data_IF_536425540385
#
_entry.id   IF_536425540385
#
_cell.length_a   1.000
_cell.length_b   1.000
_cell.length_c   1.000
_cell.angle_alpha   90.00
_cell.angle_beta   90.00
_cell.angle_gamma   90.00
#
_symmetry.space_group_name_H-M   'P 1'
#
loop_
_entity.id
_entity.type
_entity.pdbx_description
1 polymer ?
#
# COMPACT_ATOMS: atom_id res chain seq x y z
N UNK A 1 1.62 12.57 19.79
CA UNK A 1 2.01 11.07 20.73
C UNK A 1 2.53 10.43 19.46
N UNK A 2 2.17 9.85 18.02
CA UNK A 2 2.66 8.77 17.44
C UNK A 2 3.66 9.56 16.24
N UNK A 3 3.70 10.62 16.11
CA UNK A 3 4.74 10.89 15.08
C UNK A 3 4.98 12.63 15.24
N UNK A 4 5.25 12.58 16.50
CA UNK A 4 5.32 14.33 16.52
C UNK A 4 4.96 15.25 15.42
N UNK A 5 5.40 16.41 15.17
CA UNK A 5 5.27 17.34 14.52
C UNK A 5 5.00 16.85 13.06
N UNK A 6 4.71 16.07 12.52
CA UNK A 6 4.40 15.54 11.02
C UNK A 6 2.89 15.07 11.29
N UNK A 7 2.28 15.27 12.23
CA UNK A 7 1.11 14.85 12.42
C UNK A 7 -0.10 15.70 11.52
N UNK A 8 -1.39 15.42 11.59
CA UNK A 8 -2.13 16.04 10.88
C UNK A 8 -3.16 15.95 11.16
N UNK A 9 -4.30 16.90 11.22
CA UNK A 9 -5.51 17.02 11.72
C UNK A 9 -6.58 16.44 10.74
N UNK A 10 -7.34 16.10 11.01
CA UNK A 10 -8.59 14.99 10.67
C UNK A 10 -8.29 13.81 9.74
N UNK A 11 -6.66 13.54 10.15
CA UNK A 11 -6.50 12.12 9.52
C UNK A 11 -5.83 11.17 10.98
N UNK A 12 -6.60 10.89 12.32
CA UNK A 12 -5.82 10.64 13.74
C UNK A 12 -5.56 9.13 13.58
N UNK A 13 -6.61 8.69 12.68
CA UNK A 13 -6.59 7.22 12.45
C UNK A 13 -5.79 6.44 11.01
N UNK A 14 -5.75 7.46 10.46
CA UNK A 14 -4.57 7.23 9.33
C UNK A 14 -2.96 7.08 9.37
N UNK A 15 -2.15 6.19 8.99
CA UNK A 15 -1.01 6.29 8.84
C UNK A 15 -0.63 7.06 7.64
N UNK A 16 0.49 8.11 7.67
CA UNK A 16 1.22 8.83 6.66
C UNK A 16 2.25 7.97 5.65
N UNK A 17 1.66 7.32 4.74
CA UNK A 17 2.28 6.56 3.77
C UNK A 17 3.20 7.45 2.43
N UNK A 18 4.68 7.14 2.78
CA UNK A 18 5.45 8.04 2.33
C UNK A 18 5.63 7.36 0.49
N UNK A 19 5.91 6.19 0.67
CA UNK A 19 6.45 5.23 -0.61
C UNK A 19 5.14 4.17 -0.95
N UNK A 20 5.25 3.75 -2.16
CA UNK A 20 4.59 2.65 -2.69
C UNK A 20 4.81 2.05 -3.54
N UNK A 21 4.96 1.07 -3.81
CA UNK A 21 5.24 -0.51 -4.55
C UNK A 21 4.06 -1.29 -5.01
N UNK A 22 3.32 -1.69 -5.96
CA UNK A 22 2.72 -2.81 -6.51
C UNK A 22 2.37 -3.04 -7.65
N UNK A 23 2.77 -4.10 -7.98
CA UNK A 23 2.88 -5.16 -9.64
C UNK A 23 2.01 -6.42 -9.40
N UNK A 24 1.24 -6.14 -10.82
CA UNK A 24 0.74 -6.96 -10.64
C UNK A 24 1.17 -7.73 -12.45
N UNK A 25 1.13 -9.02 -12.43
CA UNK A 25 1.90 -9.97 -13.63
C UNK A 25 1.07 -10.72 -14.19
N UNK A 26 0.67 -10.76 -15.56
CA UNK A 26 0.12 -11.79 -16.02
C UNK A 26 1.15 -12.38 -17.19
N UNK A 27 1.40 -13.70 -16.75
CA UNK A 27 2.35 -14.64 -17.53
C UNK A 27 1.65 -14.93 -19.11
N UNK A 28 3.45 -14.42 -20.19
CA UNK A 28 2.35 -14.69 -21.43
C UNK A 28 3.58 -15.97 -21.94
N UNK A 29 3.24 -16.04 -23.11
CA UNK A 29 4.40 -16.83 -23.82
C UNK A 29 5.13 -15.79 -24.46
N UNK A 30 6.32 -16.02 -24.33
CA UNK A 30 7.47 -15.62 -25.30
C UNK A 30 7.27 -15.59 -26.70
N UNK A 31 6.95 -16.45 -27.59
CA UNK A 31 6.57 -16.89 -29.09
C UNK A 31 5.37 -16.23 -29.68
N UNK A 32 4.34 -16.21 -28.76
CA UNK A 32 2.83 -15.52 -29.27
C UNK A 32 2.79 -14.04 -28.67
N UNK A 33 3.28 -13.60 -27.42
CA UNK A 33 2.74 -12.90 -26.84
C UNK A 33 1.76 -12.66 -25.93
N UNK A 34 0.50 -13.80 -26.30
CA UNK A 34 -0.28 -13.97 -25.73
C UNK A 34 -0.65 -14.53 -24.00
N UNK A 35 -1.83 -14.32 -23.38
CA UNK A 35 -1.93 -15.03 -21.70
C UNK A 35 -1.72 -16.13 -21.70
N UNK A 36 -0.31 -17.03 -21.01
CA UNK A 36 -0.15 -18.31 -20.82
C UNK A 36 -0.55 -18.68 -19.49
N UNK A 37 -0.68 -17.95 -18.38
CA UNK A 37 -1.47 -18.14 -17.12
C UNK A 37 -2.38 -17.41 -16.64
N UNK A 38 -2.32 -17.50 -15.02
CA UNK A 38 -3.50 -16.80 -14.55
C UNK A 38 -2.55 -15.17 -13.77
N UNK A 39 -2.98 -14.61 -13.35
CA UNK A 39 -2.40 -12.50 -13.04
C UNK A 39 -1.81 -13.72 -11.63
N UNK A 40 -0.36 -12.57 -11.51
CA UNK A 40 -0.10 -12.60 -10.52
C UNK A 40 -0.09 -11.34 -9.89
N UNK A 41 -0.29 -11.27 -8.29
CA UNK A 41 0.17 -10.34 -7.74
C UNK A 41 1.15 -10.66 -6.59
N UNK A 42 1.76 -9.71 -6.99
CA UNK A 42 2.93 -9.44 -6.00
C UNK A 42 2.23 -8.46 -4.88
N UNK A 43 3.38 -8.78 -3.65
CA UNK A 43 2.98 -7.83 -2.88
C UNK A 43 2.48 -6.63 -2.74
N UNK A 44 1.57 -5.80 -2.34
CA UNK A 44 1.27 -4.21 -1.70
C UNK A 44 2.44 -3.66 -1.06
N UNK A 45 3.55 -3.03 -1.31
CA UNK A 45 3.99 -2.53 0.20
C UNK A 45 3.73 -1.03 -0.45
N UNK A 46 3.86 -0.41 0.93
CA UNK A 46 3.84 0.61 1.35
C UNK A 46 5.13 1.11 2.18
N UNK A 47 5.33 2.37 2.59
CA UNK A 47 6.60 2.42 3.65
C UNK A 47 6.05 3.78 4.19
N UNK A 48 6.18 3.75 5.81
CA UNK A 48 5.93 4.63 6.87
C UNK A 48 7.08 4.56 8.10
N UNK A 49 6.50 6.27 8.58
CA UNK A 49 7.73 6.12 9.78
C UNK A 49 7.39 5.24 10.72
N UNK A 50 8.65 5.06 11.50
CA UNK A 50 8.06 4.78 13.20
C UNK A 50 6.91 5.50 13.76
N UNK A 51 5.87 4.97 14.01
CA UNK A 51 4.23 5.43 14.79
C UNK A 51 3.70 4.20 15.60
N UNK A 52 2.83 4.61 16.15
CA UNK A 52 1.72 4.35 17.22
C UNK A 52 0.96 2.49 16.39
N UNK A 53 1.04 2.40 15.08
CA UNK A 53 0.73 1.13 14.92
C UNK A 53 1.70 0.19 14.52
N UNK A 54 3.47 0.59 14.37
CA UNK A 54 4.19 -0.40 13.96
C UNK A 54 4.16 -1.70 15.07
N UNK A 55 4.21 -1.52 16.19
CA UNK A 55 4.21 -2.42 17.42
C UNK A 55 2.88 -3.89 16.70
N UNK A 56 2.11 -3.04 16.35
CA UNK A 56 0.78 -3.74 15.99
C UNK A 56 1.22 -4.58 14.76
N UNK A 57 1.53 -3.88 13.70
CA UNK A 57 1.58 -4.22 12.39
C UNK A 57 2.70 -5.90 12.51
N UNK A 58 3.80 -5.48 13.62
CA UNK A 58 4.44 -6.92 13.87
C UNK A 58 3.37 -8.03 14.57
N UNK A 59 2.99 -7.28 15.69
CA UNK A 59 1.83 -8.81 16.17
C UNK A 59 1.26 -9.22 15.06
N UNK A 60 0.47 -8.37 13.71
CA UNK A 60 -0.17 -9.32 12.76
C UNK A 60 0.53 -10.07 11.82
N UNK A 61 2.02 -9.69 11.51
CA UNK A 61 2.89 -10.13 11.13
C UNK A 61 3.26 -11.87 11.53
N UNK A 62 3.35 -11.50 13.10
CA UNK A 62 3.90 -12.80 13.88
C UNK A 62 3.11 -13.69 13.89
N UNK A 63 1.63 -13.69 14.07
CA UNK A 63 0.64 -14.46 14.19
C UNK A 63 0.19 -14.72 13.09
N UNK A 64 0.37 -14.23 11.88
CA UNK A 64 -0.54 -14.49 10.45
C UNK A 64 -2.10 -13.80 10.52
N UNK A 65 -2.08 -12.52 11.32
CA UNK A 65 -3.72 -12.01 11.52
C UNK A 65 -3.73 -11.42 10.40
N UNK A 66 -5.12 -12.41 10.05
CA UNK A 66 -5.96 -11.68 9.03
C UNK A 66 -6.67 -10.09 8.75
N UNK A 67 -6.29 -9.20 7.95
CA UNK A 67 -6.89 -7.70 8.17
C UNK A 67 -7.63 -7.79 7.57
N UNK A 68 -8.90 -7.46 7.91
CA UNK A 68 -10.60 -7.51 6.90
C UNK A 68 -10.16 -6.26 5.85
N UNK A 69 -9.38 -5.20 5.95
CA UNK A 69 -9.81 -4.28 5.23
C UNK A 69 -8.34 -3.30 5.35
N UNK A 70 -7.65 -2.97 4.33
CA UNK A 70 -6.91 -1.80 4.03
C UNK A 70 -7.13 -1.04 3.21
N UNK A 71 -7.10 0.59 3.09
CA UNK A 71 -7.52 1.70 2.70
C UNK A 71 -6.62 2.28 1.95
N UNK A 72 -6.12 2.44 0.76
CA UNK A 72 -4.90 3.35 0.75
C UNK A 72 -5.56 4.69 0.09
N UNK A 73 -5.55 6.01 0.48
CA UNK A 73 -6.29 6.75 0.29
C UNK A 73 -5.32 7.84 -1.03
N UNK A 74 -5.09 8.30 -2.27
CA UNK A 74 -4.36 9.20 -2.99
C UNK A 74 -5.25 10.64 -3.38
N UNK A 75 -4.13 11.35 -2.52
CA UNK A 75 -4.24 12.81 -2.36
C UNK A 75 -3.15 13.40 -3.79
N UNK A 76 -3.98 14.69 -3.69
CA UNK A 76 -3.17 15.77 -4.99
C UNK A 76 -3.85 16.97 -4.46
N UNK A 77 -3.08 17.86 -5.15
CA UNK A 77 -3.11 19.30 -5.43
C UNK A 77 -4.08 19.69 -6.18
N UNK A 78 -5.70 19.93 -5.91
CA UNK A 78 -6.80 20.39 -6.66
C UNK A 78 -6.44 21.77 -7.51
N UNK A 79 -7.28 22.15 -8.21
CA UNK A 79 -6.94 23.57 -8.96
C UNK A 79 -7.41 24.42 -8.46
N UNK A 80 -8.03 24.32 -7.27
CA UNK A 80 -8.56 25.45 -6.35
C UNK A 80 -7.41 25.89 -5.23
N UNK A 81 -6.52 24.78 -5.21
CA UNK A 81 -4.89 24.30 -4.04
C UNK A 81 -5.49 23.78 -2.62
N UNK A 82 -6.77 22.97 -2.91
CA UNK A 82 -7.21 21.99 -1.28
C UNK A 82 -6.48 20.88 -2.05
N UNK A 83 -6.00 20.11 -0.57
CA UNK A 83 -6.02 18.52 -1.08
C UNK A 83 -7.50 17.86 -1.35
N UNK A 84 -7.61 16.86 -2.36
CA UNK A 84 -8.58 16.33 -2.98
C UNK A 84 -8.15 14.66 -2.72
N UNK A 85 -8.71 14.05 -2.37
CA UNK A 85 -8.97 12.79 -2.45
C UNK A 85 -9.06 12.15 -3.73
N UNK A 86 -8.63 11.35 -4.51
CA UNK A 86 -8.86 11.62 -6.20
C UNK A 86 -8.55 10.08 -6.41
N UNK A 87 -8.20 9.23 -5.82
CA UNK A 87 -7.90 7.48 -5.61
C UNK A 87 -8.22 6.70 -4.62
N UNK A 88 -8.31 5.39 -4.61
CA UNK A 88 -8.70 4.94 -3.64
C UNK A 88 -8.14 3.35 -3.94
N UNK A 89 -7.57 2.72 -3.19
CA UNK A 89 -6.83 1.21 -3.45
C UNK A 89 -7.62 0.68 -2.35
N UNK A 90 -8.12 -0.28 -1.95
CA UNK A 90 -8.59 -0.95 -1.39
C UNK A 90 -8.58 -2.33 -0.90
N UNK A 91 -7.79 -3.07 -0.45
CA UNK A 91 -7.41 -4.63 -0.33
C UNK A 91 -8.76 -5.33 1.15
N UNK A 92 -8.85 -5.89 0.85
CA UNK A 92 -9.76 -7.18 1.50
C UNK A 92 -9.23 -8.39 1.87
N UNK A 93 -9.46 -8.79 2.80
CA UNK A 93 -8.78 -10.04 3.52
C UNK A 93 -7.05 -10.12 3.40
N UNK A 94 -6.59 -9.27 3.88
CA UNK A 94 -5.16 -9.05 3.71
C UNK A 94 -4.13 -9.44 4.72
N UNK A 95 -2.99 -9.83 4.96
CA UNK A 95 -2.39 -10.51 5.16
C UNK A 95 -0.86 -9.81 5.38
N UNK A 96 -0.04 -9.76 6.08
CA UNK A 96 0.87 -8.82 6.70
C UNK A 96 2.54 -10.22 6.14
N UNK A 97 3.19 -10.07 5.28
CA UNK A 97 3.93 -11.09 4.81
C UNK A 97 5.22 -10.89 5.41
N UNK A 98 6.07 -9.44 5.44
CA UNK A 98 7.35 -9.20 5.37
C UNK A 98 7.05 -7.40 5.99
N UNK A 99 8.06 -6.81 7.08
CA UNK A 99 8.20 -6.09 7.59
C UNK A 99 9.75 -5.14 7.58
N UNK A 100 9.96 -4.81 6.59
CA UNK A 100 11.75 -4.38 6.31
C UNK A 100 11.67 -2.91 6.83
N UNK A 101 12.64 -3.01 8.08
CA UNK A 101 12.49 -1.40 8.93
C UNK A 101 14.26 -0.88 9.17
N UNK A 102 14.05 0.22 8.58
CA UNK A 102 15.57 0.44 7.77
C UNK A 102 15.81 2.16 8.59
N UNK A 103 16.80 2.26 8.84
CA UNK A 103 17.84 3.77 8.92
C UNK A 103 18.39 3.76 8.34
N UNK A 104 18.44 5.00 7.42
CA UNK A 104 19.62 5.47 6.99
C UNK A 104 20.92 5.94 7.83
N UNK A 105 22.09 5.75 7.45
CA UNK A 105 23.28 5.88 8.02
C UNK A 105 23.31 7.67 8.72
N UNK A 106 23.75 8.22 9.52
CA UNK A 106 23.17 9.51 10.10
C UNK A 106 24.55 10.36 10.08
N UNK A 107 25.63 9.75 9.04
CA UNK A 107 26.83 10.39 8.36
C UNK A 107 26.65 10.50 6.37
N UNK A 108 25.55 10.11 6.37
CA UNK A 108 25.32 9.96 4.60
C UNK A 108 24.71 11.57 4.89
N UNK A 109 25.44 12.42 4.29
CA UNK A 109 24.56 13.66 3.59
C UNK A 109 23.27 13.70 3.08
N UNK A 110 23.13 12.72 1.93
CA UNK A 110 21.98 12.58 1.28
C UNK A 110 21.00 12.50 1.96
N UNK A 111 20.47 11.43 3.22
CA UNK A 111 20.01 11.57 3.27
C UNK A 111 19.79 11.66 4.64
N UNK A 112 19.88 12.75 4.91
CA UNK A 112 19.79 13.58 6.12
C UNK A 112 18.13 14.15 6.65
N UNK A 113 17.64 13.96 5.34
CA UNK A 113 16.12 14.75 5.31
C UNK A 113 15.35 13.15 5.94
N UNK A 114 15.75 11.92 5.63
CA UNK A 114 14.99 10.93 6.04
C UNK A 114 15.08 10.30 7.46
N UNK A 115 14.17 9.76 8.15
CA UNK A 115 14.00 8.99 9.67
C UNK A 115 14.06 8.01 9.31
N UNK A 116 12.62 7.05 9.61
CA UNK A 116 13.05 5.80 9.55
C UNK A 116 12.23 5.58 8.39
N UNK A 117 12.13 4.54 7.79
CA UNK A 117 11.54 3.78 6.28
C UNK A 117 11.03 2.37 6.80
N UNK A 118 9.96 2.37 7.31
CA UNK A 118 9.13 0.45 7.62
C UNK A 118 8.63 0.12 6.24
N UNK A 119 9.10 -0.72 5.56
CA UNK A 119 8.34 -1.24 4.23
C UNK A 119 7.07 -2.25 4.43
N UNK A 120 6.22 -2.16 4.60
CA UNK A 120 4.88 -3.27 5.07
C UNK A 120 4.84 -3.58 3.80
N UNK A 121 4.95 -5.04 3.82
CA UNK A 121 4.57 -6.43 2.20
C UNK A 121 3.38 -6.73 2.83
N UNK A 122 2.55 -6.64 1.56
CA UNK A 122 1.07 -6.67 2.22
C UNK A 122 0.57 -8.25 0.98
N UNK A 123 -0.03 -9.46 1.47
CA UNK A 123 -0.57 -10.46 0.72
C UNK A 123 -2.24 -9.89 0.66
N UNK A 124 -3.02 -10.25 -0.27
CA UNK A 124 -4.12 -10.00 -0.48
C UNK A 124 -5.04 -10.99 -1.27
N UNK A 125 -6.53 -11.23 -0.77
CA UNK A 125 -7.29 -12.11 -1.50
C UNK A 125 -7.86 -11.16 -2.71
N UNK A 126 -8.46 -10.03 -2.33
CA UNK A 126 -8.92 -9.03 -3.28
C UNK A 126 -8.65 -7.30 -3.22
N UNK A 127 -8.58 -7.01 -4.58
CA UNK A 127 -8.26 -5.86 -4.50
C UNK A 127 -9.56 -4.67 -5.18
N UNK A 128 -9.35 -3.81 -5.16
CA UNK A 128 -10.49 -2.73 -5.74
C UNK A 128 -9.82 -1.39 -6.07
N UNK A 129 -10.06 -1.16 -7.13
CA UNK A 129 -9.04 0.25 -7.53
C UNK A 129 -10.33 0.65 -7.80
N UNK A 130 -10.11 2.58 -7.53
CA UNK A 130 -11.38 3.53 -8.10
C UNK A 130 -10.81 4.90 -7.91
N UNK A 131 -11.09 5.56 -9.00
CA UNK A 131 -10.76 6.76 -9.33
C UNK A 131 -12.24 7.43 -8.87
N UNK A 132 -11.96 7.56 -7.63
CA UNK A 132 -13.21 8.60 -6.82
C UNK A 132 -13.88 9.67 -7.90
N UNK A 133 -13.09 10.70 -8.51
CA UNK A 133 -12.84 11.87 -9.34
C UNK A 133 -13.48 11.68 -10.83
N UNK A 134 -13.63 10.72 -10.94
CA UNK A 134 -13.61 10.19 -12.97
C UNK A 134 -14.93 9.02 -12.50
N UNK A 135 -14.87 8.47 -11.50
CA UNK A 135 -15.85 7.69 -11.25
C UNK A 135 -15.81 6.04 -12.30
N UNK A 136 -14.46 5.93 -12.26
CA UNK A 136 -14.14 4.55 -12.47
C UNK A 136 -13.60 3.63 -11.75
N UNK A 137 -13.87 2.57 -11.69
CA UNK A 137 -13.35 1.32 -10.85
C UNK A 137 -12.70 0.39 -11.22
N UNK A 138 -12.13 -0.96 -10.72
CA UNK A 138 -11.74 -1.92 -11.63
C UNK A 138 -11.10 -2.65 -9.89
N UNK A 139 -11.63 -4.12 -10.16
CA UNK A 139 -11.21 -5.21 -9.25
C UNK A 139 -10.94 -6.38 -9.56
N UNK A 140 -10.23 -7.02 -8.62
CA UNK A 140 -9.81 -8.36 -9.07
C UNK A 140 -9.94 -8.92 -7.62
N UNK A 141 -10.21 -10.46 -7.60
CA UNK A 141 -10.41 -11.33 -6.47
C UNK A 141 -9.96 -12.56 -6.90
N UNK A 142 -8.72 -12.98 -6.22
CA UNK A 142 -7.92 -14.22 -6.43
C UNK A 142 -8.73 -15.62 -6.47
N UNK A 143 -10.00 -15.47 -5.56
CA UNK A 143 -10.91 -16.60 -5.56
C UNK A 143 -11.83 -16.88 -6.84
N UNK A 144 -12.70 -15.65 -7.36
CA UNK A 144 -13.74 -15.53 -8.37
C UNK A 144 -13.04 -14.66 -9.44
N UNK A 145 -12.08 -15.46 -9.92
CA UNK A 145 -11.69 -14.89 -11.78
C UNK A 145 -12.45 -14.37 -11.97
N UNK A 146 -12.82 -13.59 -12.95
CA UNK A 146 -13.63 -12.74 -13.82
C UNK A 146 -13.27 -14.04 -15.07
N UNK A 147 -14.69 -14.56 -15.43
CA UNK A 147 -14.34 -15.21 -16.86
C UNK A 147 -14.37 -14.69 -17.74
N UNK A 148 -13.52 -14.58 -18.68
CA UNK A 148 -13.67 -13.62 -19.84
C UNK A 148 -14.08 -13.65 -20.94
#
# INVERSE_FOLDING_TARGET
DSVGNIYVEGHEDQMLVQAFDHIVTVPTDPQSGQPSGQRVHKPFKFTVALNKAVPLMYNSLASGEMLPKIELKWYRTSVEGKQEHFFSTILTDSTIIDIDCQMPHCQDANKKEFTQLVTVSVAYRKIDWEHTVAGTSGADDWRAPVEA
#
